data_IF_446347218212
#
_entry.id   IF_446347218212
#
_cell.length_a   1.000
_cell.length_b   1.000
_cell.length_c   1.000
_cell.angle_alpha   90.00
_cell.angle_beta   90.00
_cell.angle_gamma   90.00
#
_symmetry.space_group_name_H-M   'P 1'
#
loop_
_entity.id
_entity.type
_entity.pdbx_description
1 polymer ?
#
# COMPACT_ATOMS: atom_id res chain seq x y z
N UNK A 1 19.23 -30.51 -5.22
CA UNK A 1 18.18 -29.50 -5.11
C UNK A 1 17.60 -28.42 -4.57
N UNK A 2 17.85 -27.40 -5.80
CA UNK A 2 17.98 -25.70 -5.60
C UNK A 2 16.25 -25.54 -4.68
N UNK A 3 16.26 -25.29 -3.76
CA UNK A 3 14.71 -25.00 -3.18
C UNK A 3 14.69 -23.33 -4.06
N UNK A 4 13.47 -23.69 -5.12
CA UNK A 4 13.63 -22.26 -5.64
C UNK A 4 11.52 -21.71 -4.43
N UNK A 5 11.97 -21.16 -4.00
CA UNK A 5 11.14 -21.19 -3.00
C UNK A 5 10.52 -19.61 -3.20
N UNK A 6 8.98 -19.74 -3.69
CA UNK A 6 8.15 -18.61 -3.87
C UNK A 6 8.04 -18.28 -2.43
N UNK A 7 8.03 -17.30 -1.48
CA UNK A 7 7.54 -16.97 -0.11
C UNK A 7 6.43 -15.62 -1.06
N UNK A 8 4.72 -16.29 -0.15
CA UNK A 8 4.30 -15.05 -0.78
C UNK A 8 3.81 -14.94 0.70
N UNK A 9 3.66 -13.05 1.08
CA UNK A 9 3.29 -12.19 2.05
C UNK A 9 2.02 -11.41 2.37
N UNK A 10 1.21 -11.17 2.73
CA UNK A 10 -0.03 -10.03 2.72
C UNK A 10 0.62 -8.87 3.38
N UNK A 11 0.28 -7.52 2.98
CA UNK A 11 0.93 -6.85 3.38
C UNK A 11 -0.24 -5.65 3.21
N UNK A 12 -0.77 -4.78 4.33
CA UNK A 12 -2.03 -3.37 4.26
C UNK A 12 -0.74 -2.06 4.10
N UNK A 13 -1.38 -1.47 3.19
CA UNK A 13 -1.10 0.10 3.23
C UNK A 13 -2.47 0.79 3.61
N UNK A 14 -1.65 1.58 4.58
CA UNK A 14 -2.84 2.70 5.19
C UNK A 14 -2.65 4.07 4.80
N UNK A 15 -3.23 4.59 4.38
CA UNK A 15 -3.07 6.14 4.15
C UNK A 15 -4.13 7.07 5.06
N UNK A 16 -3.79 7.47 6.45
CA UNK A 16 -4.73 7.71 7.38
C UNK A 16 -5.07 9.15 7.17
N UNK A 17 -6.10 9.95 7.19
CA UNK A 17 -6.44 10.97 6.96
C UNK A 17 -7.67 11.04 8.03
N UNK A 18 -8.11 12.46 7.75
CA UNK A 18 -8.85 13.42 9.20
C UNK A 18 -10.39 12.93 9.07
N UNK A 19 -10.88 12.93 7.69
CA UNK A 19 -12.48 12.29 7.36
C UNK A 19 -12.50 11.02 6.72
N UNK A 20 -11.44 10.42 6.00
CA UNK A 20 -11.65 9.13 5.49
C UNK A 20 -10.03 8.69 5.58
N UNK A 21 -9.82 7.57 5.25
CA UNK A 21 -8.41 6.86 5.32
C UNK A 21 -8.49 5.84 3.70
N UNK A 22 -7.43 5.89 2.98
CA UNK A 22 -6.93 4.48 2.32
C UNK A 22 -6.76 3.30 2.74
N UNK A 23 -7.35 1.95 2.66
CA UNK A 23 -6.18 1.27 2.74
C UNK A 23 -6.70 0.25 1.50
N UNK A 24 -5.19 -0.58 1.20
CA UNK A 24 -4.37 -1.66 0.54
C UNK A 24 -4.17 -2.92 1.16
N UNK A 25 -4.95 -3.90 0.57
CA UNK A 25 -4.21 -5.50 0.89
C UNK A 25 -3.82 -5.72 -0.27
N UNK A 26 -2.61 -6.05 -0.38
CA UNK A 26 -1.67 -6.58 -1.13
C UNK A 26 -1.13 -7.87 -1.08
N UNK A 27 -1.16 -9.14 -1.60
CA UNK A 27 -0.10 -10.40 -2.09
C UNK A 27 1.11 -10.09 -2.78
N UNK A 28 2.53 -9.67 -1.69
CA UNK A 28 3.78 -9.85 -2.22
C UNK A 28 4.39 -11.49 -2.56
N UNK A 29 4.59 -11.43 -3.98
CA UNK A 29 5.25 -12.44 -4.88
C UNK A 29 6.80 -12.13 -4.58
N UNK A 30 7.28 -13.27 -3.91
CA UNK A 30 9.03 -12.34 -3.58
C UNK A 30 9.31 -13.67 -4.00
N UNK A 31 10.61 -13.67 -5.27
CA UNK A 31 11.45 -14.33 -5.31
C UNK A 31 13.04 -14.14 -4.46
N UNK A 32 13.36 -15.65 -4.04
CA UNK A 32 14.20 -15.58 -3.51
C UNK A 32 15.34 -15.56 -4.38
N UNK A 33 16.81 -14.69 -4.43
CA UNK A 33 18.01 -14.37 -5.35
C UNK A 33 18.26 -16.32 -6.22
N UNK A 34 18.34 -16.40 -7.04
CA UNK A 34 19.08 -17.49 -7.52
C UNK A 34 20.86 -17.03 -6.85
N UNK A 35 21.41 -18.08 -6.51
CA UNK A 35 22.84 -18.11 -5.97
C UNK A 35 23.46 -17.52 -6.97
N UNK A 36 24.20 -16.70 -6.19
CA UNK A 36 25.00 -15.57 -6.91
C UNK A 36 24.85 -14.53 -7.72
N UNK A 37 23.67 -14.29 -7.47
CA UNK A 37 22.65 -12.70 -8.06
C UNK A 37 23.18 -12.07 -7.31
N UNK A 38 23.54 -10.91 -6.91
CA UNK A 38 23.19 -9.49 -6.09
C UNK A 38 21.66 -9.54 -5.36
N UNK A 39 21.96 -9.68 -4.23
CA UNK A 39 20.46 -9.55 -3.52
C UNK A 39 19.34 -9.11 -4.27
N UNK A 40 18.79 -8.58 -4.91
CA UNK A 40 17.83 -8.04 -5.11
C UNK A 40 16.79 -8.91 -5.48
N UNK A 41 15.87 -8.44 -4.03
CA UNK A 41 14.39 -9.38 -4.20
C UNK A 41 13.72 -8.64 -4.52
N UNK A 42 13.16 -9.19 -5.66
CA UNK A 42 12.56 -8.90 -6.75
C UNK A 42 10.94 -9.08 -5.95
N UNK A 43 9.85 -8.17 -5.69
CA UNK A 43 8.66 -8.19 -4.97
C UNK A 43 7.50 -8.32 -6.26
N UNK A 44 7.23 -8.64 -6.61
CA UNK A 44 5.75 -8.20 -7.34
C UNK A 44 4.89 -7.99 -6.86
N UNK A 45 3.83 -6.57 -7.02
CA UNK A 45 2.71 -6.50 -5.54
C UNK A 45 1.78 -6.53 -6.67
N UNK A 46 0.57 -7.92 -6.05
CA UNK A 46 -0.63 -8.22 -6.41
C UNK A 46 -1.81 -7.10 -5.82
N UNK A 47 -2.44 -6.43 -6.01
CA UNK A 47 -3.44 -5.99 -5.46
C UNK A 47 -4.72 -6.73 -5.22
N UNK A 48 -4.81 -7.15 -4.08
CA UNK A 48 -6.33 -8.12 -3.46
C UNK A 48 -7.22 -7.38 -3.08
N UNK A 49 -6.91 -5.89 -2.54
CA UNK A 49 -8.27 -5.30 -2.16
C UNK A 49 -7.67 -3.77 -1.79
N UNK A 50 -8.63 -2.91 -2.51
CA UNK A 50 -8.55 -1.57 -2.10
C UNK A 50 -9.80 -0.76 -1.76
N UNK A 51 -9.79 0.47 -1.28
CA UNK A 51 -11.15 0.96 -0.52
C UNK A 51 -10.33 2.05 0.06
N UNK A 52 -11.31 2.80 0.14
CA UNK A 52 -11.27 4.43 1.10
C UNK A 52 -12.65 3.93 2.13
N UNK A 53 -12.31 4.39 3.67
CA UNK A 53 -13.29 3.91 4.39
C UNK A 53 -13.21 5.20 5.67
N UNK A 54 -14.21 5.60 5.83
CA UNK A 54 -14.95 6.84 7.04
C UNK A 54 -13.65 6.57 8.34
N UNK A 55 -13.23 7.28 8.41
CA UNK A 55 -12.10 7.07 9.35
C UNK A 55 -12.19 6.79 10.90
N UNK A 56 -13.60 7.02 11.36
CA UNK A 56 -14.29 6.66 12.65
C UNK A 56 -13.86 4.70 12.43
N UNK A 57 -13.94 4.19 11.35
CA UNK A 57 -14.04 2.78 10.94
C UNK A 57 -12.58 2.12 10.44
N UNK A 58 -11.58 2.95 9.93
CA UNK A 58 -10.73 2.63 9.79
C UNK A 58 -9.85 1.04 10.51
N UNK A 59 -9.52 1.99 11.43
CA UNK A 59 -9.02 0.95 12.87
C UNK A 59 -9.56 -0.69 12.85
N UNK A 60 -11.12 -0.57 13.00
CA UNK A 60 -11.91 -1.84 12.78
C UNK A 60 -11.86 -2.52 11.35
N UNK A 61 -11.42 -1.92 10.20
CA UNK A 61 -11.21 -2.29 9.03
C UNK A 61 -9.94 -3.27 9.02
N UNK A 62 -8.84 -2.49 9.50
CA UNK A 62 -7.40 -2.63 9.48
C UNK A 62 -7.00 -4.27 10.21
N UNK A 63 -7.79 -4.15 11.71
CA UNK A 63 -7.88 -4.96 12.32
C UNK A 63 -8.73 -6.50 12.14
N UNK A 64 -9.62 -6.14 11.39
CA UNK A 64 -10.96 -7.12 10.93
C UNK A 64 -9.96 -7.93 9.62
N UNK A 65 -9.08 -6.97 8.24
CA UNK A 65 -8.01 -7.67 7.98
C UNK A 65 -7.00 -8.99 8.48
N UNK A 66 -6.56 -8.01 9.25
CA UNK A 66 -5.02 -8.37 10.46
C UNK A 66 -6.04 -10.08 10.84
N UNK A 67 -7.35 -10.47 10.81
CA UNK A 67 -7.74 -11.27 11.33
C UNK A 67 -8.07 -12.47 10.29
N UNK A 68 -8.26 -11.81 9.34
CA UNK A 68 -9.14 -12.62 8.55
C UNK A 68 -8.16 -13.19 7.35
N UNK A 69 -6.99 -12.29 7.29
CA UNK A 69 -5.46 -12.60 6.44
C UNK A 69 -4.21 -13.23 7.25
N UNK A 70 -3.73 -13.49 6.68
CA UNK A 70 -2.12 -13.34 7.33
C UNK A 70 -0.93 -12.39 6.87
N UNK A 71 -1.65 -11.50 7.37
CA UNK A 71 -0.95 -10.29 7.55
C UNK A 71 -0.04 -10.25 8.11
N UNK A 72 1.48 -9.55 7.40
CA UNK A 72 2.55 -10.04 8.27
C UNK A 72 3.53 -8.53 8.64
N UNK A 73 2.52 -7.09 7.62
CA UNK A 73 2.74 -6.16 7.88
C UNK A 73 1.75 -4.98 7.34
N UNK A 74 1.93 -3.68 8.51
CA UNK A 74 1.38 -2.96 8.10
C UNK A 74 1.92 -1.64 7.61
N UNK A 75 1.76 -1.21 6.50
CA UNK A 75 2.16 0.08 6.29
C UNK A 75 2.05 1.38 6.22
N UNK A 76 2.28 2.27 7.15
CA UNK A 76 1.31 3.59 7.28
C UNK A 76 1.91 4.83 7.05
N UNK A 77 1.38 5.95 6.08
CA UNK A 77 1.47 7.13 5.59
C UNK A 77 2.22 7.93 7.08
N UNK A 78 3.19 8.83 6.96
CA UNK A 78 3.94 9.24 8.21
C UNK A 78 3.49 11.12 8.53
N UNK A 79 2.29 11.11 7.94
CA UNK A 79 1.46 12.55 7.24
C UNK A 79 1.13 13.21 8.92
N UNK A 80 0.74 14.34 8.88
CA UNK A 80 0.16 15.31 10.23
C UNK A 80 -0.61 14.53 11.15
N UNK A 81 -1.60 13.64 10.97
CA UNK A 81 -2.05 12.56 11.69
C UNK A 81 -1.60 11.42 11.87
N UNK A 82 -0.18 11.12 11.76
CA UNK A 82 0.20 10.08 11.72
C UNK A 82 0.50 9.74 13.48
N UNK A 83 1.05 10.29 14.16
CA UNK A 83 1.46 9.90 15.59
C UNK A 83 -0.26 9.32 16.20
N UNK A 84 -1.09 9.82 16.16
CA UNK A 84 -2.33 9.62 16.45
C UNK A 84 -2.55 8.00 16.26
N UNK A 85 -2.97 7.99 14.87
CA UNK A 85 -3.16 6.80 14.09
C UNK A 85 -2.23 5.32 14.80
N UNK A 86 -0.69 6.07 14.96
CA UNK A 86 0.31 4.68 14.98
C UNK A 86 0.25 4.31 16.57
N UNK A 87 -0.01 5.24 17.66
CA UNK A 87 -0.28 4.49 18.92
C UNK A 87 -1.49 3.91 19.14
N UNK A 88 -2.69 3.82 18.47
CA UNK A 88 -3.82 3.42 18.34
C UNK A 88 -3.50 1.75 17.65
N UNK A 89 -2.90 2.10 16.90
CA UNK A 89 -2.66 1.03 15.79
C UNK A 89 -1.40 0.31 16.29
N UNK A 90 -0.29 0.42 17.51
CA UNK A 90 1.06 -0.74 17.79
C UNK A 90 0.04 -1.00 19.47
N UNK A 91 -1.01 -0.51 19.86
CA UNK A 91 -1.78 -1.30 21.04
C UNK A 91 -3.13 -2.22 20.36
N UNK A 92 -3.33 -2.23 19.31
CA UNK A 92 -4.34 -3.35 18.73
C UNK A 92 -4.04 -4.00 18.10
N UNK A 93 -2.86 -3.96 16.95
CA UNK A 93 -2.33 -4.88 15.66
C UNK A 93 -1.56 -6.17 16.89
N UNK A 94 -1.80 -7.57 16.29
CA UNK A 94 -1.19 -8.34 16.63
C UNK A 94 0.04 -8.54 16.76
N UNK A 95 0.83 -9.10 17.82
CA UNK A 95 2.32 -8.82 18.01
C UNK A 95 3.17 -9.36 17.13
N UNK A 96 2.37 -10.33 16.41
CA UNK A 96 3.21 -10.77 15.27
C UNK A 96 2.76 -9.79 13.68
N UNK A 97 2.24 -8.82 13.66
CA UNK A 97 2.37 -7.91 13.11
C UNK A 97 3.21 -6.78 12.67
N UNK A 98 4.09 -6.43 12.09
CA UNK A 98 4.93 -5.44 11.89
C UNK A 98 4.28 -3.89 11.50
N UNK A 99 4.22 -2.69 12.44
CA UNK A 99 3.47 -1.77 11.72
C UNK A 99 5.34 -0.79 11.39
N UNK A 100 5.12 -0.73 10.09
CA UNK A 100 6.22 0.65 9.60
C UNK A 100 5.62 1.53 9.35
N UNK A 101 6.33 3.06 9.14
CA UNK A 101 5.83 4.17 8.43
C UNK A 101 6.75 4.63 7.50
N UNK A 102 6.20 5.30 6.12
CA UNK A 102 6.56 5.50 5.18
C UNK A 102 6.42 6.74 4.85
N UNK A 103 7.31 7.75 4.17
CA UNK A 103 7.14 9.22 4.07
C UNK A 103 6.42 8.95 2.31
N UNK A 104 5.20 9.89 2.98
CA UNK A 104 4.17 10.05 2.07
C UNK A 104 3.60 11.48 1.18
N UNK A 105 4.87 12.21 1.04
CA UNK A 105 5.79 13.23 0.40
C UNK A 105 4.95 12.92 -0.91
N UNK A 106 4.09 13.96 -1.50
CA UNK A 106 4.16 14.12 -2.98
C UNK A 106 3.03 12.72 -3.16
N UNK A 107 2.48 11.87 -2.35
CA UNK A 107 2.08 10.67 -2.72
C UNK A 107 0.96 10.79 -3.51
N UNK A 108 0.06 12.05 -2.77
CA UNK A 108 -0.91 12.36 -3.73
C UNK A 108 -1.13 12.74 -5.34
N UNK A 109 0.00 13.32 -5.33
CA UNK A 109 0.23 13.64 -6.67
C UNK A 109 0.37 12.89 -7.77
N UNK A 110 1.10 11.64 -7.33
CA UNK A 110 1.51 10.55 -7.72
C UNK A 110 0.16 9.54 -7.66
N UNK A 111 -0.69 9.11 -7.00
CA UNK A 111 -1.78 8.43 -7.00
C UNK A 111 -2.59 9.20 -8.16
N UNK A 112 -2.81 10.58 -8.46
CA UNK A 112 -3.89 11.36 -9.52
C UNK A 112 -2.83 10.63 -10.49
N UNK A 113 -1.73 10.49 -10.85
CA UNK A 113 -1.57 9.92 -12.30
C UNK A 113 -1.31 8.84 -12.38
N UNK A 114 -1.22 8.03 -11.45
CA UNK A 114 -1.46 6.46 -11.35
C UNK A 114 -2.92 5.79 -11.73
N UNK A 115 -4.32 7.12 -11.06
CA UNK A 115 -5.46 6.63 -11.10
C UNK A 115 -5.51 6.25 -12.67
N UNK A 116 -5.29 6.81 -13.98
CA UNK A 116 -5.48 6.80 -15.20
C UNK A 116 -4.63 5.84 -15.77
N UNK A 117 -3.44 5.66 -15.24
CA UNK A 117 -3.22 3.99 -15.50
C UNK A 117 -4.17 2.64 -15.00
N UNK A 118 -4.86 2.53 -14.06
CA UNK A 118 -5.60 2.15 -13.64
C UNK A 118 -7.01 2.35 -13.93
N UNK A 119 -7.18 3.29 -14.80
CA UNK A 119 -8.28 3.51 -15.62
C UNK A 119 -8.73 4.12 -16.53
N UNK A 120 -8.34 3.02 -17.58
CA UNK A 120 -7.63 4.13 -19.26
C UNK A 120 -9.10 4.56 -18.93
N UNK A 121 -8.73 5.97 -19.89
CA UNK A 121 -10.05 6.61 -20.56
C UNK A 121 -10.34 6.00 -21.65
N UNK A 122 -11.68 6.04 -22.24
CA UNK A 122 -12.66 5.66 -23.26
C UNK A 122 -12.94 6.60 -23.83
N UNK A 123 -13.19 6.38 -25.36
CA UNK A 123 -13.92 7.24 -26.39
C UNK A 123 -13.46 8.56 -25.91
N UNK A 124 -14.05 9.37 -26.33
CA UNK A 124 -14.10 10.99 -26.20
C UNK A 124 -12.87 11.72 -25.35
N UNK A 125 -13.49 11.13 -24.10
CA UNK A 125 -12.32 11.68 -22.68
C UNK A 125 -10.91 11.15 -23.44
N UNK A 126 -10.55 10.17 -23.92
CA UNK A 126 -8.97 10.33 -24.74
C UNK A 126 -8.44 11.50 -24.98
N UNK A 127 -9.06 12.51 -25.93
CA UNK A 127 -8.80 13.30 -26.61
C UNK A 127 -8.59 15.01 -25.49
N UNK A 128 -8.89 14.61 -24.02
CA UNK A 128 -8.52 15.60 -23.48
C UNK A 128 -7.12 15.29 -22.54
N UNK A 129 -5.96 16.22 -22.22
CA UNK A 129 -4.87 15.09 -21.25
C UNK A 129 -5.39 15.25 -20.10
N UNK A 130 -4.67 14.16 -19.44
CA UNK A 130 -4.66 13.23 -18.44
C UNK A 130 -4.63 14.77 -17.31
N UNK A 131 -3.68 15.35 -17.47
CA UNK A 131 -3.68 16.18 -16.34
C UNK A 131 -5.05 17.49 -16.18
N UNK A 132 -5.90 17.53 -17.02
CA UNK A 132 -6.71 18.35 -17.48
C UNK A 132 -8.26 17.83 -17.29
N UNK A 133 -8.17 16.60 -16.63
CA UNK A 133 -9.24 15.85 -16.49
C UNK A 133 -9.44 15.34 -14.74
N UNK A 134 -10.96 16.14 -14.16
CA UNK A 134 -11.41 15.88 -12.92
C UNK A 134 -10.72 14.25 -12.63
N UNK A 135 -11.14 13.96 -11.13
CA UNK A 135 -10.96 12.61 -11.01
C UNK A 135 -11.93 12.46 -9.95
N UNK A 136 -13.06 11.68 -10.61
CA UNK A 136 -15.02 11.31 -9.99
C UNK A 136 -14.20 10.61 -8.21
N UNK A 137 -13.16 10.19 -7.70
CA UNK A 137 -13.14 9.39 -6.87
C UNK A 137 -11.99 10.02 -5.90
N UNK A 138 -12.29 9.69 -4.79
CA UNK A 138 -11.16 9.48 -3.60
C UNK A 138 -10.11 8.61 -4.06
N UNK A 139 -8.84 8.88 -4.21
CA UNK A 139 -7.31 7.87 -4.19
C UNK A 139 -6.84 7.95 -3.27
N UNK A 140 -7.28 8.03 -1.94
CA UNK A 140 -6.83 7.85 -0.61
C UNK A 140 -6.19 6.24 -0.86
N UNK A 141 -7.14 5.50 -1.45
CA UNK A 141 -6.61 4.26 -1.68
C UNK A 141 -5.71 3.21 -2.60
N UNK A 142 -5.29 4.20 -3.86
CA UNK A 142 -4.24 4.19 -4.50
C UNK A 142 -2.83 5.12 -3.93
N UNK A 143 -3.12 5.87 -2.88
CA UNK A 143 -1.76 6.71 -2.30
C UNK A 143 -1.61 5.07 -1.44
N UNK A 144 -2.54 4.42 -0.65
CA UNK A 144 -2.04 3.22 0.25
C UNK A 144 -1.45 1.95 -0.53
N UNK A 145 -1.40 1.91 -1.92
CA UNK A 145 -0.58 1.11 -2.46
C UNK A 145 0.63 1.84 -3.20
N UNK A 146 0.77 3.00 -3.04
CA UNK A 146 2.49 3.81 -3.22
C UNK A 146 2.83 3.70 -2.11
N UNK A 147 2.51 3.49 -1.21
CA UNK A 147 2.77 3.67 0.66
C UNK A 147 3.40 2.79 0.65
N UNK A 148 2.91 1.45 0.34
CA UNK A 148 3.37 -0.32 0.39
C UNK A 148 4.65 -0.30 -0.89
N UNK A 149 4.43 0.66 -2.25
CA UNK A 149 5.72 0.08 -2.86
C UNK A 149 6.70 1.21 -2.80
N UNK A 150 6.38 1.95 -2.31
CA UNK A 150 8.05 3.33 -1.49
C UNK A 150 8.46 2.16 -0.29
N UNK A 151 7.74 1.06 0.18
CA UNK A 151 8.26 0.62 1.37
C UNK A 151 9.07 -0.51 1.04
N UNK A 152 8.96 -1.46 -0.23
CA UNK A 152 9.52 -2.35 -0.69
C UNK A 152 10.76 -1.49 -1.35
N UNK A 153 10.81 -0.69 -2.21
CA UNK A 153 11.97 0.09 -2.69
C UNK A 153 13.04 0.25 -1.75
N UNK A 154 12.79 0.69 -0.61
CA UNK A 154 13.54 0.84 0.64
C UNK A 154 14.21 -0.22 0.92
N UNK A 155 13.17 -1.68 0.99
CA UNK A 155 13.93 -2.55 1.40
C UNK A 155 14.73 -3.57 0.07
N UNK A 156 14.73 -3.34 -1.12
CA UNK A 156 15.68 -3.42 -1.99
C UNK A 156 16.98 -2.67 -2.24
N UNK A 157 17.15 -1.65 -1.52
CA UNK A 157 18.30 -0.73 -1.08
C UNK A 157 18.97 -1.03 -0.16
N UNK A 158 18.54 -1.82 0.96
CA UNK A 158 19.18 -2.06 2.12
C UNK A 158 20.07 -3.38 2.79
N UNK A 159 19.80 -4.24 1.56
CA UNK A 159 20.65 -5.30 1.24
C UNK A 159 21.88 -5.52 0.26
#
# INVERSE_FOLDING_TARGET
>A
MINNSRVSQFVIGFDPGRDKCGIARVKLLCRSPAHGAEQAFTASVLIDRMRVVESASAIADVVAQCQQFPITTVVMGDGTSSKHWRTQLEQILPATVTLVTVNEYNSTQEARDRYWTLHPSRGLSRIIPAKLRSIPCPIDDIVAVILIERWLATQSGQL
#
